data_IF_918593610214
#
_entry.id   IF_918593610214
#
_cell.length_a   1.000
_cell.length_b   1.000
_cell.length_c   1.000
_cell.angle_alpha   90.00
_cell.angle_beta   90.00
_cell.angle_gamma   90.00
#
_symmetry.space_group_name_H-M   'P 1'
#
loop_
_entity.id
_entity.type
_entity.pdbx_description
1 polymer ?
#
# COMPACT_ATOMS: atom_id res chain seq x y z
N UNK A 1 3.02 54.00 6.40
CA UNK A 1 3.83 52.75 6.71
C UNK A 1 3.01 50.95 6.90
N UNK A 2 2.74 50.53 5.71
CA UNK A 2 2.08 49.13 5.84
C UNK A 2 2.82 48.06 7.08
N UNK A 3 2.07 47.79 7.91
CA UNK A 3 2.70 46.74 8.91
C UNK A 3 2.65 45.72 8.52
N UNK A 4 3.15 44.68 8.06
CA UNK A 4 3.41 43.86 7.34
C UNK A 4 3.15 42.70 8.82
N UNK A 5 1.77 42.63 8.80
CA UNK A 5 1.09 41.37 9.55
C UNK A 5 1.44 40.21 9.29
N UNK A 6 2.37 39.58 10.62
CA UNK A 6 2.70 38.19 10.56
C UNK A 6 1.49 37.60 9.95
N UNK A 7 1.21 36.71 8.85
CA UNK A 7 0.28 36.06 8.23
C UNK A 7 0.23 34.80 9.21
N UNK A 8 -0.24 34.64 9.88
CA UNK A 8 -0.70 33.29 10.89
C UNK A 8 -0.68 32.02 9.44
N UNK A 9 0.00 30.47 10.04
CA UNK A 9 0.14 30.06 9.09
C UNK A 9 -1.09 28.64 9.74
N UNK A 10 -1.89 28.34 8.48
CA UNK A 10 -2.22 26.94 8.67
C UNK A 10 -1.81 26.17 8.39
N UNK A 11 -1.78 25.02 9.42
CA UNK A 11 -1.06 23.64 9.48
C UNK A 11 -2.02 22.64 9.21
N UNK A 12 -1.45 22.06 8.13
CA UNK A 12 -2.69 20.77 7.80
C UNK A 12 -2.06 19.48 7.61
N UNK A 13 -1.84 18.64 8.22
CA UNK A 13 -1.38 17.02 8.14
C UNK A 13 -2.10 16.41 6.64
N UNK A 14 -1.41 15.65 5.73
CA UNK A 14 -2.12 14.58 4.73
C UNK A 14 -2.05 13.44 5.01
N UNK A 15 -3.35 12.71 6.01
CA UNK A 15 -2.82 11.49 6.40
C UNK A 15 -3.50 10.50 5.36
N UNK A 16 -2.36 9.93 4.51
CA UNK A 16 -2.74 8.75 3.91
C UNK A 16 -3.42 7.40 4.46
N UNK A 17 -2.74 7.38 5.72
CA UNK A 17 -3.16 6.09 6.52
C UNK A 17 -1.90 5.24 6.63
N UNK A 18 -0.95 5.38 5.49
CA UNK A 18 0.20 4.10 5.55
C UNK A 18 1.18 4.70 6.61
N UNK A 19 1.97 3.47 6.91
CA UNK A 19 3.36 3.69 7.90
C UNK A 19 3.69 5.60 8.01
N UNK A 20 4.34 5.87 6.92
CA UNK A 20 5.14 7.33 6.75
C UNK A 20 4.19 8.47 6.90
N UNK A 21 3.05 8.20 7.36
CA UNK A 21 2.18 9.67 7.29
C UNK A 21 1.23 8.89 8.56
N UNK A 22 1.40 8.03 9.03
CA UNK A 22 1.39 7.79 10.50
C UNK A 22 2.48 8.34 11.77
N UNK A 23 3.21 7.74 11.26
CA UNK A 23 4.46 8.28 11.82
C UNK A 23 4.97 9.54 12.21
N UNK A 24 4.73 10.18 10.89
CA UNK A 24 4.63 11.67 10.33
C UNK A 24 4.10 12.33 11.62
N UNK A 25 2.46 12.00 11.81
CA UNK A 25 1.74 12.67 12.65
C UNK A 25 2.03 12.65 13.68
N UNK A 26 2.04 11.48 14.43
CA UNK A 26 2.14 11.08 15.62
C UNK A 26 4.32 11.49 16.16
N UNK A 27 4.81 11.77 15.37
CA UNK A 27 6.07 12.50 15.87
C UNK A 27 5.91 14.03 15.72
N UNK A 28 5.11 14.39 15.03
CA UNK A 28 5.17 15.75 15.26
C UNK A 28 4.21 16.42 16.07
N UNK A 29 3.42 15.72 16.83
CA UNK A 29 2.30 15.71 17.89
C UNK A 29 3.30 15.87 18.99
N UNK A 30 4.53 14.29 19.39
CA UNK A 30 4.86 14.76 20.13
C UNK A 30 6.35 15.75 20.14
N UNK A 31 6.47 16.25 19.41
CA UNK A 31 7.36 17.50 19.12
C UNK A 31 6.69 18.69 19.42
N UNK A 32 5.34 18.58 19.89
CA UNK A 32 4.79 20.01 19.60
C UNK A 32 4.44 21.09 18.96
N UNK A 33 4.68 20.35 17.71
CA UNK A 33 4.45 21.19 16.28
C UNK A 33 3.14 21.38 16.09
N UNK A 34 2.67 22.42 15.38
CA UNK A 34 1.26 23.25 15.22
C UNK A 34 0.68 22.04 14.27
N UNK A 35 -0.47 21.75 14.31
CA UNK A 35 -1.67 20.75 13.42
C UNK A 35 -2.87 21.62 13.89
N UNK A 36 -3.26 22.14 12.46
CA UNK A 36 -4.44 22.80 13.03
C UNK A 36 -5.30 21.43 12.68
N UNK A 37 -5.23 21.13 11.19
CA UNK A 37 -6.55 19.72 10.65
C UNK A 37 -5.25 18.16 10.41
N UNK A 38 -5.67 17.12 10.53
CA UNK A 38 -5.45 16.07 9.98
C UNK A 38 -6.27 16.16 9.07
N UNK A 39 -5.69 15.65 7.37
CA UNK A 39 -7.21 15.52 6.54
C UNK A 39 -6.37 14.30 5.84
N UNK A 40 -7.66 13.33 5.78
CA UNK A 40 -7.99 11.85 5.51
C UNK A 40 -8.47 11.96 3.62
N UNK A 41 -8.05 11.09 2.84
CA UNK A 41 -8.89 11.49 1.44
C UNK A 41 -9.39 9.91 1.33
N UNK A 42 -10.69 9.66 1.68
CA UNK A 42 -11.35 7.67 1.29
C UNK A 42 -11.82 8.06 0.05
N UNK A 43 -11.29 7.41 -0.68
CA UNK A 43 -11.23 6.51 -2.39
C UNK A 43 -12.28 6.01 -2.21
N UNK A 44 -12.78 5.10 -1.38
CA UNK A 44 -13.87 3.81 -1.30
C UNK A 44 -12.81 2.34 -2.13
N UNK A 45 -11.33 2.87 -2.20
CA UNK A 45 -10.30 1.48 -2.74
C UNK A 45 -9.39 1.22 -2.22
N UNK A 46 -9.49 1.86 -0.58
CA UNK A 46 -8.81 1.57 0.30
C UNK A 46 -8.67 0.14 1.01
N UNK A 47 -8.02 -0.41 1.51
CA UNK A 47 -8.09 -1.81 2.13
C UNK A 47 -8.90 -1.76 3.31
N UNK A 48 -9.74 -2.81 3.55
CA UNK A 48 -10.94 -2.10 5.17
C UNK A 48 -10.24 -1.78 6.14
N UNK A 49 -8.70 -2.45 6.19
CA UNK A 49 -7.98 -2.36 7.67
C UNK A 49 -7.23 -0.93 7.71
N UNK A 50 -7.34 -0.95 6.61
CA UNK A 50 -7.11 0.94 6.56
C UNK A 50 -7.84 1.81 7.40
N UNK A 51 -8.86 1.94 6.71
CA UNK A 51 -9.94 2.61 7.25
C UNK A 51 -10.33 2.46 9.11
N UNK A 52 -10.24 1.16 9.73
CA UNK A 52 -9.74 0.98 10.93
C UNK A 52 -8.53 1.84 11.55
N UNK A 53 -8.12 1.56 10.65
CA UNK A 53 -6.49 2.06 11.45
C UNK A 53 -6.45 3.50 11.44
N UNK A 54 -7.47 4.82 10.36
CA UNK A 54 -7.42 5.64 10.67
C UNK A 54 -8.89 6.70 12.21
N UNK A 55 -9.33 5.13 12.27
CA UNK A 55 -10.28 5.97 12.88
C UNK A 55 -9.11 5.32 14.27
N UNK A 56 -8.33 4.67 14.39
CA UNK A 56 -7.42 4.14 15.50
C UNK A 56 -6.58 4.87 16.24
N UNK A 57 -6.07 5.64 14.75
CA UNK A 57 -4.89 7.09 14.95
C UNK A 57 -5.97 8.09 15.71
N UNK A 58 -7.22 8.28 15.02
CA UNK A 58 -8.15 9.66 15.35
C UNK A 58 -8.43 9.08 17.10
N UNK A 59 -8.33 8.25 17.51
CA UNK A 59 -8.73 8.03 18.64
C UNK A 59 -7.12 8.00 20.04
N UNK A 60 -6.65 7.30 19.38
CA UNK A 60 -5.34 7.76 20.33
C UNK A 60 -4.33 9.03 20.13
N UNK A 61 -4.62 9.50 19.44
CA UNK A 61 -3.84 10.72 19.25
C UNK A 61 -4.98 11.93 20.00
N UNK A 62 -6.00 11.88 19.74
CA UNK A 62 -7.16 12.49 20.04
C UNK A 62 -7.40 13.81 19.38
N UNK A 63 -6.59 13.98 18.09
CA UNK A 63 -6.70 14.89 17.10
C UNK A 63 -7.77 14.49 15.89
N UNK A 64 -8.99 15.27 15.72
CA UNK A 64 -9.54 14.83 14.79
C UNK A 64 -9.60 14.77 13.15
N UNK A 65 -9.86 13.95 12.38
CA UNK A 65 -9.58 13.63 11.64
C UNK A 65 -10.72 14.10 10.32
N UNK A 66 -10.35 14.82 9.20
CA UNK A 66 -11.16 15.42 8.47
C UNK A 66 -11.18 14.27 7.47
N UNK A 67 -12.07 13.73 7.13
CA UNK A 67 -12.51 12.99 6.15
C UNK A 67 -13.23 13.15 4.67
N UNK A 68 -12.25 13.45 3.83
CA UNK A 68 -12.92 13.60 2.29
C UNK A 68 -13.22 12.77 1.60
N UNK A 69 -13.82 13.00 1.01
CA UNK A 69 -14.41 11.88 -0.39
C UNK A 69 -14.78 12.76 -1.75
N UNK A 70 -14.23 12.10 -2.92
CA UNK A 70 -14.36 12.64 -4.06
C UNK A 70 -15.90 12.67 -3.90
N UNK A 71 -16.48 13.77 -4.68
CA UNK A 71 -17.53 14.64 -5.20
C UNK A 71 -18.61 13.29 -6.22
N UNK A 72 -17.96 12.13 -7.01
CA UNK A 72 -18.74 11.21 -7.17
C UNK A 72 -17.31 10.18 -7.49
N UNK A 73 -17.92 8.62 -6.82
CA UNK A 73 -17.11 7.85 -6.09
C UNK A 73 -16.07 7.37 -7.59
N UNK A 74 -14.84 7.00 -7.60
CA UNK A 74 -13.65 6.27 -8.06
C UNK A 74 -14.37 5.24 -9.02
N UNK A 75 -15.66 4.90 -9.11
CA UNK A 75 -16.00 3.55 -10.33
C UNK A 75 -16.71 4.56 -11.21
N UNK A 76 -17.56 5.85 -10.86
CA UNK A 76 -18.07 6.28 -12.15
C UNK A 76 -17.53 7.20 -12.36
N UNK A 77 -15.50 7.75 -12.17
CA UNK A 77 -15.04 8.15 -13.12
C UNK A 77 -13.89 7.12 -13.84
N UNK A 78 -14.08 5.63 -13.35
CA UNK A 78 -13.13 4.84 -14.21
C UNK A 78 -14.15 4.13 -14.93
N UNK A 79 -15.59 4.17 -15.26
CA UNK A 79 -16.66 3.58 -15.57
C UNK A 79 -17.23 4.69 -16.68
N UNK A 80 -17.83 5.48 -15.98
CA UNK A 80 -19.06 6.36 -16.60
C UNK A 80 -18.83 7.57 -17.01
N UNK A 81 -17.68 8.05 -16.47
CA UNK A 81 -17.47 9.53 -16.76
C UNK A 81 -17.33 9.85 -18.02
N UNK A 82 -18.08 10.34 -19.17
CA UNK A 82 -17.75 11.01 -20.34
C UNK A 82 -16.41 12.23 -20.49
N UNK A 83 -15.96 11.32 -21.36
CA UNK A 83 -14.19 12.19 -21.33
C UNK A 83 -14.80 13.64 -22.10
N UNK A 84 -14.26 14.55 -21.77
CA UNK A 84 -14.30 15.95 -22.07
C UNK A 84 -13.08 16.40 -23.29
N UNK A 85 -12.27 15.72 -23.29
CA UNK A 85 -10.65 16.12 -24.01
C UNK A 85 -9.98 14.84 -24.55
N UNK A 86 -9.44 14.95 -25.62
CA UNK A 86 -8.10 13.99 -26.06
C UNK A 86 -8.58 13.21 -26.65
N UNK A 87 -7.83 12.46 -27.25
CA UNK A 87 -7.86 10.96 -27.98
C UNK A 87 -9.23 10.21 -28.21
N UNK A 88 -9.38 10.27 -26.81
CA UNK A 88 -10.74 9.43 -26.46
C UNK A 88 -11.67 10.73 -26.03
N UNK A 89 -12.02 11.65 -26.61
CA UNK A 89 -13.01 12.47 -26.23
C UNK A 89 -14.43 12.15 -26.78
N UNK A 90 -15.53 12.28 -25.42
CA UNK A 90 -16.57 11.43 -26.15
C UNK A 90 -16.67 9.92 -25.30
N UNK A 91 -15.64 9.21 -25.13
CA UNK A 91 -15.99 8.21 -24.66
C UNK A 91 -16.33 7.80 -23.23
N UNK A 92 -17.04 6.90 -22.54
CA UNK A 92 -17.15 7.00 -20.80
C UNK A 92 -15.66 6.25 -20.16
N UNK A 93 -15.46 7.02 -19.04
CA UNK A 93 -14.54 5.97 -18.49
C UNK A 93 -13.03 6.39 -18.37
N UNK A 94 -12.45 7.36 -17.43
CA UNK A 94 -10.76 7.23 -17.66
C UNK A 94 -9.92 5.74 -17.70
N UNK A 95 -10.58 4.57 -17.35
CA UNK A 95 -10.10 3.77 -17.08
C UNK A 95 -8.94 3.25 -16.48
N UNK A 96 -8.30 2.21 -16.28
CA UNK A 96 -7.09 2.09 -15.56
C UNK A 96 -6.11 3.37 -15.34
N UNK A 97 -5.78 3.94 -14.91
CA UNK A 97 -4.93 4.67 -14.28
C UNK A 97 -3.38 4.34 -14.83
N UNK A 98 -2.69 5.47 -15.12
CA UNK A 98 -1.14 5.26 -15.97
C UNK A 98 -0.45 6.01 -15.32
N UNK A 99 1.13 5.43 -15.13
CA UNK A 99 2.19 6.71 -14.65
C UNK A 99 2.10 8.23 -15.40
N UNK A 100 1.78 8.11 -16.82
CA UNK A 100 1.55 9.66 -17.19
C UNK A 100 -0.49 10.32 -16.92
N UNK A 101 -1.09 9.74 -16.90
CA UNK A 101 -2.26 9.42 -17.10
C UNK A 101 -3.21 9.15 -15.42
N UNK A 102 -2.85 9.96 -14.11
CA UNK A 102 -2.93 9.28 -12.79
C UNK A 102 -4.46 10.18 -12.34
N UNK A 103 -5.70 9.91 -13.13
CA UNK A 103 -6.80 10.83 -12.85
C UNK A 103 -6.85 10.58 -11.72
N UNK A 104 -7.16 9.65 -10.23
CA UNK A 104 -7.33 9.21 -9.35
C UNK A 104 -6.23 10.19 -8.76
N UNK A 105 -5.50 10.61 -8.76
CA UNK A 105 -4.16 10.87 -7.77
C UNK A 105 -4.84 12.60 -7.43
N UNK A 106 -5.13 13.29 -9.15
CA UNK A 106 -5.71 14.94 -9.67
C UNK A 106 -6.77 14.60 -8.91
N UNK A 107 -7.78 13.64 -8.89
CA UNK A 107 -8.88 13.98 -7.96
C UNK A 107 -8.63 14.11 -6.91
N UNK A 108 -8.19 13.62 -5.84
CA UNK A 108 -7.81 13.27 -4.43
C UNK A 108 -7.40 14.49 -3.56
N UNK A 109 -5.99 15.06 -4.78
CA UNK A 109 -5.35 16.18 -4.20
C UNK A 109 -5.84 17.64 -4.90
N UNK A 110 -6.74 17.59 -5.56
CA UNK A 110 -7.08 18.51 -6.29
C UNK A 110 -8.77 19.05 -5.28
N UNK A 111 -9.44 17.93 -4.49
CA UNK A 111 -10.33 18.12 -4.14
C UNK A 111 -9.21 18.81 -1.88
N UNK A 112 -8.52 18.27 -1.64
CA UNK A 112 -7.43 18.34 -0.61
C UNK A 112 -7.07 19.65 -1.47
N UNK A 113 -6.74 20.16 -2.19
CA UNK A 113 -5.96 21.63 -1.99
C UNK A 113 -7.40 22.51 -2.07
N UNK A 114 -8.69 22.38 -2.54
CA UNK A 114 -9.69 23.08 -2.76
C UNK A 114 -9.90 23.36 -1.14
N UNK A 115 -10.11 21.82 -0.70
CA UNK A 115 -10.71 22.15 1.08
C UNK A 115 -9.82 23.10 1.90
N UNK A 116 -8.28 22.38 1.85
CA UNK A 116 -7.35 23.62 2.78
C UNK A 116 -7.11 24.58 2.41
N UNK A 117 -7.66 25.26 1.40
CA UNK A 117 -7.81 26.61 0.70
C UNK A 117 -9.03 27.70 1.38
N UNK A 118 -10.17 26.45 1.44
CA UNK A 118 -11.07 26.79 1.88
C UNK A 118 -10.82 27.34 3.62
N UNK A 119 -10.35 26.33 4.19
CA UNK A 119 -10.24 26.69 5.94
C UNK A 119 -8.95 27.11 6.27
N UNK A 120 -8.26 27.70 5.09
CA UNK A 120 -6.87 28.60 5.16
C UNK A 120 -7.35 30.16 5.70
N UNK A 121 -8.29 30.09 4.72
CA UNK A 121 -9.07 32.01 4.62
C UNK A 121 -7.33 32.59 3.80
N UNK A 122 -7.04 33.49 4.77
CA UNK A 122 -6.04 34.38 4.75
C UNK A 122 -4.66 34.41 5.19
N UNK A 123 -4.51 33.01 5.55
CA UNK A 123 -3.49 32.06 6.42
C UNK A 123 -2.54 31.79 5.38
N UNK A 124 -1.32 31.60 5.22
CA UNK A 124 -0.51 30.81 4.70
C UNK A 124 -0.64 29.76 5.23
N UNK A 125 -1.15 28.55 3.60
CA UNK A 125 -1.05 27.37 4.14
C UNK A 125 0.73 26.39 4.13
N UNK A 126 0.55 25.45 5.64
CA UNK A 126 1.74 24.62 5.87
C UNK A 126 0.94 23.13 5.39
N UNK A 127 1.88 22.43 4.08
CA UNK A 127 1.02 21.06 4.41
C UNK A 127 1.96 19.98 4.47
N UNK A 128 2.16 19.27 5.63
CA UNK A 128 2.56 18.31 5.73
C UNK A 128 2.32 17.14 5.28
N UNK A 129 3.28 16.10 4.40
CA UNK A 129 2.79 14.87 3.79
C UNK A 129 4.01 14.16 4.12
N UNK A 130 3.38 12.87 4.35
CA UNK A 130 4.91 11.78 4.66
C UNK A 130 5.04 11.49 3.72
N UNK A 131 6.62 11.59 3.58
CA UNK A 131 7.62 10.71 2.38
C UNK A 131 8.59 10.40 3.36
N UNK A 132 9.27 9.64 3.77
CA UNK A 132 10.49 9.35 4.19
C UNK A 132 11.70 9.94 3.49
N UNK A 133 12.89 9.44 4.33
CA UNK A 133 14.26 10.07 3.84
C UNK A 133 15.08 9.07 2.55
N UNK A 134 14.74 8.13 3.18
CA UNK A 134 14.65 7.34 1.67
C UNK A 134 14.02 7.64 0.25
N UNK A 135 13.22 8.44 0.69
CA UNK A 135 11.80 8.12 -0.78
C UNK A 135 12.26 10.22 -0.83
N UNK A 136 13.08 10.93 -0.19
CA UNK A 136 13.74 12.24 -0.12
C UNK A 136 13.13 12.76 -1.72
N UNK A 137 13.67 11.91 -2.59
CA UNK A 137 13.55 12.61 -4.16
C UNK A 137 11.91 12.37 -5.11
N UNK A 138 11.20 12.20 -4.14
CA UNK A 138 10.11 12.35 -4.48
C UNK A 138 9.18 13.72 -3.90
N UNK A 139 10.00 14.29 -3.07
CA UNK A 139 9.55 15.71 -2.29
C UNK A 139 9.34 16.72 -3.24
N UNK A 140 8.17 17.73 -3.33
CA UNK A 140 8.13 18.37 -4.11
C UNK A 140 6.93 19.54 -3.30
N UNK A 141 7.73 20.96 -3.22
CA UNK A 141 6.67 22.34 -3.21
C UNK A 141 5.69 22.18 -1.77
N UNK A 142 6.11 21.40 -0.81
CA UNK A 142 5.23 20.81 0.65
C UNK A 142 6.64 20.79 1.95
N UNK A 143 5.75 20.21 2.98
CA UNK A 143 7.01 20.42 3.85
C UNK A 143 7.10 18.42 4.30
N UNK A 144 8.14 18.32 4.57
CA UNK A 144 8.46 16.66 4.37
C UNK A 144 8.92 15.85 5.96
N UNK A 145 8.77 15.93 7.08
CA UNK A 145 8.77 15.93 8.50
C UNK A 145 9.89 15.15 8.45
N UNK A 146 9.65 13.67 7.78
CA UNK A 146 10.39 12.92 7.71
C UNK A 146 11.80 12.62 7.46
N UNK A 147 11.95 13.58 6.08
CA UNK A 147 12.97 13.96 5.07
C UNK A 147 13.81 14.55 6.28
N UNK A 148 13.38 15.54 6.82
CA UNK A 148 14.46 16.49 7.61
C UNK A 148 14.47 15.55 8.95
N UNK A 149 13.58 15.01 9.55
CA UNK A 149 14.42 13.86 10.59
C UNK A 149 15.23 12.96 10.41
N UNK A 150 15.27 12.22 9.32
CA UNK A 150 16.24 11.24 8.46
C UNK A 150 15.50 9.76 8.59
N UNK A 151 14.49 10.25 8.74
CA UNK A 151 13.45 8.50 9.08
C UNK A 151 13.14 7.86 8.24
N UNK A 152 13.54 6.79 7.32
CA UNK A 152 13.35 5.77 6.43
C UNK A 152 12.05 5.24 6.82
N UNK A 153 11.52 4.46 5.53
CA UNK A 153 10.60 3.73 5.67
C UNK A 153 10.31 2.92 6.26
N UNK A 154 11.28 1.86 6.91
CA UNK A 154 11.57 1.35 7.84
C UNK A 154 10.95 1.30 9.47
N UNK A 155 12.11 2.47 9.61
CA UNK A 155 11.89 3.12 10.79
C UNK A 155 10.38 3.87 10.95
N UNK A 156 10.05 4.28 10.20
CA UNK A 156 8.78 5.08 10.46
C UNK A 156 7.16 3.93 10.52
N UNK A 157 7.80 2.44 9.66
CA UNK A 157 7.16 1.05 10.33
C UNK A 157 7.11 0.58 11.83
N UNK A 158 8.47 0.69 12.22
CA UNK A 158 9.10 0.06 13.46
C UNK A 158 8.47 1.05 14.50
N UNK A 159 8.60 2.21 14.36
CA UNK A 159 8.05 3.43 15.16
C UNK A 159 6.90 3.10 15.30
N UNK A 160 5.90 2.88 14.34
CA UNK A 160 4.44 2.82 14.65
C UNK A 160 3.71 1.32 15.22
N UNK A 161 4.68 0.66 14.99
CA UNK A 161 4.68 -0.69 15.76
C UNK A 161 4.97 -1.07 17.03
N UNK A 162 5.60 -0.48 17.67
CA UNK A 162 6.19 -0.39 19.10
C UNK A 162 5.26 0.87 19.68
N UNK A 163 4.46 1.37 18.60
CA UNK A 163 2.78 2.09 19.83
C UNK A 163 1.64 1.46 18.82
N UNK A 164 1.86 -0.09 18.54
CA UNK A 164 0.36 -1.01 18.48
C UNK A 164 0.07 -0.77 17.28
N UNK A 165 0.61 0.03 16.27
CA UNK A 165 -0.34 0.07 15.07
C UNK A 165 0.43 -1.12 13.82
N UNK A 166 -0.37 -2.19 13.73
CA UNK A 166 -0.52 -3.23 12.85
C UNK A 166 -1.02 -3.04 11.39
N UNK A 167 -2.38 -2.35 11.06
CA UNK A 167 -2.90 -2.36 9.88
C UNK A 167 -3.60 -3.27 9.71
N UNK A 168 -4.12 -4.45 10.66
CA UNK A 168 -4.23 -5.81 10.44
C UNK A 168 -3.91 -6.54 9.93
N UNK A 169 -2.39 -6.68 9.71
CA UNK A 169 -1.22 -7.52 9.34
C UNK A 169 -0.91 -7.05 8.25
N UNK A 170 -1.15 -5.92 7.29
CA UNK A 170 -1.05 -5.23 6.31
C UNK A 170 0.43 -5.52 5.87
N UNK A 171 1.34 -4.49 6.62
CA UNK A 171 2.41 -4.21 6.60
C UNK A 171 2.80 -5.91 6.76
N UNK A 172 2.45 -6.67 7.24
CA UNK A 172 3.22 -8.27 7.13
C UNK A 172 3.75 -9.14 5.66
N UNK A 173 2.46 -8.53 4.59
CA UNK A 173 2.22 -9.02 3.37
C UNK A 173 2.40 -8.17 2.03
N UNK A 174 2.59 -6.45 2.71
CA UNK A 174 2.49 -5.66 1.75
C UNK A 174 3.82 -4.50 1.95
N UNK A 175 4.69 -4.08 0.70
CA UNK A 175 5.27 -3.05 0.94
C UNK A 175 4.77 -1.68 1.47
N UNK A 176 3.58 -2.04 0.60
CA UNK A 176 3.21 -0.52 0.09
C UNK A 176 1.42 -1.08 0.48
N UNK A 177 0.71 -0.52 1.65
CA UNK A 177 -0.49 -0.31 1.43
C UNK A 177 -1.30 1.20 0.88
N UNK A 178 -2.38 1.23 0.15
CA UNK A 178 -3.33 2.38 -0.34
C UNK A 178 -4.24 1.43 -0.79
N UNK A 179 -4.48 2.23 -2.33
CA UNK A 179 -5.54 1.49 -2.84
C UNK A 179 -4.95 -0.33 -3.49
N UNK A 180 -6.04 -0.70 -2.98
CA UNK A 180 -6.11 -2.17 -3.20
C UNK A 180 -6.01 -2.86 -4.98
N UNK A 181 -6.56 -1.65 -5.72
CA UNK A 181 -6.72 -2.06 -7.17
C UNK A 181 -5.53 -1.25 -7.94
N UNK A 182 -4.63 -1.13 -7.51
CA UNK A 182 -3.59 0.23 -8.13
C UNK A 182 -2.93 -0.92 -9.03
N UNK A 183 -3.02 -0.02 -10.82
CA UNK A 183 -2.28 -0.90 -11.49
C UNK A 183 -0.45 -0.69 -11.23
N UNK A 184 -0.33 0.27 -10.90
CA UNK A 184 1.20 0.46 -10.46
C UNK A 184 1.72 0.08 -9.53
N UNK A 185 0.98 -1.06 -8.57
CA UNK A 185 1.81 -2.14 -7.45
C UNK A 185 2.89 -3.21 -7.90
N UNK A 186 3.47 -3.53 -7.43
CA UNK A 186 4.24 -4.39 -7.85
C UNK A 186 3.59 -5.50 -7.74
N UNK A 187 4.30 -6.91 -8.95
CA UNK A 187 3.64 -8.21 -9.02
C UNK A 187 3.88 -9.14 -7.81
N UNK A 188 4.72 -8.88 -6.96
CA UNK A 188 4.68 -9.23 -5.72
C UNK A 188 3.09 -9.33 -4.72
N UNK A 189 3.17 -8.17 -4.49
CA UNK A 189 1.94 -7.44 -3.95
C UNK A 189 0.34 -8.10 -4.73
N UNK A 190 0.66 -7.80 -6.16
CA UNK A 190 -0.88 -8.52 -6.83
C UNK A 190 -0.98 -10.24 -6.82
N UNK A 191 0.56 -10.94 -6.32
CA UNK A 191 0.45 -12.14 -5.75
C UNK A 191 -0.10 -12.24 -4.67
N UNK A 192 -0.05 -11.67 -3.78
CA UNK A 192 -0.21 -11.62 -2.27
C UNK A 192 -1.73 -11.19 -2.46
N UNK A 193 -2.58 -10.01 -2.78
CA UNK A 193 -3.69 -9.92 -2.94
C UNK A 193 -4.28 -10.91 -3.16
N UNK A 194 -4.08 -11.97 -4.33
CA UNK A 194 -4.75 -12.80 -5.13
C UNK A 194 -4.83 -14.28 -4.19
N UNK A 195 -3.62 -14.16 -3.11
CA UNK A 195 -3.53 -15.44 -2.28
C UNK A 195 -4.12 -15.03 -0.95
N UNK A 196 -4.27 -13.97 -0.37
CA UNK A 196 -4.55 -13.67 0.56
C UNK A 196 -5.95 -12.76 0.68
N UNK A 197 -6.29 -12.13 -0.46
CA UNK A 197 -7.55 -11.26 -0.82
C UNK A 197 -8.35 -11.81 -1.69
N UNK A 198 -9.11 -13.06 -1.77
CA UNK A 198 -9.67 -13.31 -3.32
C UNK A 198 -10.50 -12.52 -3.37
N UNK A 199 -11.67 -12.15 -2.34
CA UNK A 199 -12.31 -11.35 -2.64
C UNK A 199 -12.32 -9.98 -3.49
N UNK A 200 -11.37 -9.65 -3.00
CA UNK A 200 -10.63 -8.03 -3.57
C UNK A 200 -10.05 -8.18 -4.95
N UNK A 201 -9.43 -9.31 -5.20
CA UNK A 201 -9.05 -10.28 -6.27
C UNK A 201 -10.33 -10.35 -7.54
N UNK A 202 -11.21 -11.06 -6.75
CA UNK A 202 -12.25 -11.21 -8.12
C UNK A 202 -13.11 -9.71 -8.37
N UNK A 203 -12.85 -9.00 -7.36
CA UNK A 203 -13.68 -7.75 -7.73
C UNK A 203 -12.22 -6.85 -8.65
N UNK A 204 -11.29 -6.94 -8.44
CA UNK A 204 -10.07 -6.79 -9.74
C UNK A 204 -10.30 -7.27 -10.91
N UNK A 205 -10.96 -8.29 -11.22
CA UNK A 205 -11.04 -8.99 -12.26
C UNK A 205 -12.48 -8.65 -12.92
N UNK A 206 -13.35 -8.26 -12.19
CA UNK A 206 -14.93 -7.59 -12.54
C UNK A 206 -14.41 -6.74 -12.96
N UNK A 207 -13.52 -5.52 -12.03
CA UNK A 207 -12.64 -3.76 -12.58
C UNK A 207 -12.48 -3.78 -14.21
N UNK A 208 -11.56 -4.99 -14.55
CA UNK A 208 -10.59 -5.41 -15.28
C UNK A 208 -11.18 -5.58 -16.27
N UNK A 209 -12.37 -6.48 -16.26
CA UNK A 209 -13.49 -6.78 -17.51
C UNK A 209 -13.91 -5.71 -18.20
N UNK A 210 -14.37 -4.17 -17.15
CA UNK A 210 -15.34 -3.60 -17.24
C UNK A 210 -14.46 -2.30 -17.86
N UNK A 211 -12.95 -2.41 -17.41
CA UNK A 211 -12.20 -1.03 -18.00
C UNK A 211 -12.28 -1.24 -19.87
N UNK A 212 -12.49 0.07 -20.13
CA UNK A 212 -11.84 -0.20 -21.54
C UNK A 212 -10.61 0.03 -22.24
N UNK A 213 -9.50 0.05 -20.86
CA UNK A 213 -7.93 -0.58 -20.99
C UNK A 213 -7.60 -1.71 -20.27
N UNK A 214 -6.62 -2.25 -20.54
CA UNK A 214 -5.91 -3.03 -19.56
C UNK A 214 -4.99 -2.94 -18.68
N UNK A 215 -5.73 -3.26 -17.32
CA UNK A 215 -4.97 -3.12 -15.96
C UNK A 215 -3.60 -2.81 -15.92
N UNK A 216 -2.35 -3.44 -16.92
CA UNK A 216 -1.49 -2.88 -16.65
C UNK A 216 -1.18 -2.36 -18.29
N UNK A 217 0.11 -2.06 -18.89
CA UNK A 217 0.48 -2.03 -20.38
C UNK A 217 0.57 -3.17 -20.72
N UNK A 218 -0.55 -3.64 -22.01
CA UNK A 218 -0.86 -4.70 -22.66
C UNK A 218 -0.96 -5.66 -21.51
N UNK A 219 -1.48 -6.28 -20.50
CA UNK A 219 -1.45 -7.09 -19.57
C UNK A 219 -3.07 -7.00 -18.63
N UNK A 220 -3.85 -7.63 -19.18
CA UNK A 220 -5.23 -7.91 -18.12
C UNK A 220 -4.49 -8.58 -16.65
N UNK A 221 -5.91 -8.35 -15.84
CA UNK A 221 -6.03 -9.22 -14.60
C UNK A 221 -6.23 -10.90 -15.09
N UNK A 222 -6.87 -10.98 -16.27
CA UNK A 222 -7.42 -12.52 -16.11
C UNK A 222 -6.10 -13.29 -17.14
N UNK A 223 -5.11 -12.03 -17.81
CA UNK A 223 -3.61 -12.64 -17.73
C UNK A 223 -2.54 -12.77 -16.84
N UNK A 224 -2.78 -12.29 -15.43
CA UNK A 224 -2.06 -11.98 -14.51
C UNK A 224 -2.46 -13.32 -14.01
N UNK A 225 -3.90 -13.88 -13.94
CA UNK A 225 -4.60 -14.94 -13.30
C UNK A 225 -3.50 -16.06 -13.34
N UNK A 226 -3.75 -16.28 -15.20
CA UNK A 226 -3.41 -17.46 -15.59
C UNK A 226 -1.82 -17.44 -15.11
N UNK A 227 -1.07 -16.43 -15.41
CA UNK A 227 0.45 -16.18 -14.65
C UNK A 227 0.50 -16.96 -13.82
N UNK A 228 -0.07 -16.44 -12.95
CA UNK A 228 0.23 -16.84 -11.45
C UNK A 228 -0.27 -17.77 -11.12
N UNK A 229 -1.57 -18.51 -11.22
CA UNK A 229 -1.71 -20.24 -11.60
C UNK A 229 -0.60 -20.81 -12.11
N UNK A 230 0.17 -20.82 -13.47
CA UNK A 230 0.78 -21.04 -13.50
C UNK A 230 2.37 -21.84 -13.02
N UNK A 231 2.31 -20.32 -12.03
CA UNK A 231 3.80 -20.20 -11.23
C UNK A 231 3.62 -20.77 -10.01
N UNK A 232 2.54 -20.75 -9.34
CA UNK A 232 1.80 -21.69 -8.60
C UNK A 232 1.91 -22.95 -8.40
N UNK A 233 1.53 -23.84 -9.57
CA UNK A 233 1.81 -24.97 -10.36
C UNK A 233 3.06 -25.57 -10.26
N UNK A 234 4.25 -24.43 -10.40
CA UNK A 234 5.43 -24.62 -11.06
C UNK A 234 6.09 -24.92 -9.66
N UNK A 235 6.15 -23.78 -8.75
CA UNK A 235 6.22 -24.01 -7.15
C UNK A 235 5.99 -25.53 -6.63
N UNK A 236 4.94 -26.05 -7.04
CA UNK A 236 3.92 -27.01 -6.67
C UNK A 236 5.03 -28.47 -6.66
N UNK A 237 5.01 -28.12 -8.22
CA UNK A 237 5.82 -29.40 -8.78
C UNK A 237 6.96 -29.31 -8.27
N UNK A 238 7.76 -28.82 -8.20
CA UNK A 238 9.11 -28.45 -7.66
C UNK A 238 9.32 -29.04 -6.80
N UNK A 239 8.53 -28.23 -5.68
CA UNK A 239 8.25 -29.04 -4.07
C UNK A 239 8.68 -30.57 -3.84
N UNK A 240 7.35 -31.08 -4.79
CA UNK A 240 7.19 -32.32 -5.21
C UNK A 240 8.37 -32.99 -5.67
N UNK A 241 8.98 -32.69 -6.34
CA UNK A 241 10.33 -33.01 -7.15
C UNK A 241 11.76 -33.63 -5.88
N UNK A 242 12.03 -32.28 -4.70
CA UNK A 242 12.90 -32.05 -3.94
C UNK A 242 12.69 -32.69 -2.93
N UNK A 243 10.98 -33.08 -2.32
CA UNK A 243 10.67 -34.19 -1.25
C UNK A 243 11.17 -35.16 -1.60
N UNK A 244 10.56 -35.78 -3.14
CA UNK A 244 10.56 -36.93 -3.49
C UNK A 244 12.52 -37.16 -3.26
N UNK A 245 13.15 -36.75 -4.20
CA UNK A 245 14.86 -36.60 -3.97
C UNK A 245 15.55 -36.49 -2.21
N UNK A 246 14.85 -36.24 -1.69
CA UNK A 246 14.99 -36.04 -0.57
C UNK A 246 14.58 -37.32 0.39
N UNK A 247 14.04 -37.62 -0.17
CA UNK A 247 13.21 -38.78 0.69
C UNK A 247 14.26 -40.50 -0.17
N UNK A 248 14.41 -40.51 -1.15
CA UNK A 248 15.20 -41.37 -1.93
C UNK A 248 16.55 -40.99 -1.18
N UNK A 249 17.66 -39.87 -1.03
CA UNK A 249 18.49 -39.94 -0.39
C UNK A 249 18.60 -40.65 0.93
N UNK A 250 17.48 -40.00 1.42
CA UNK A 250 17.73 -40.47 2.95
C UNK A 250 17.26 -42.20 3.01
N UNK A 251 16.39 -42.60 2.23
CA UNK A 251 16.45 -43.99 2.08
C UNK A 251 18.30 -44.67 1.52
N UNK A 252 18.81 -44.15 0.58
CA UNK A 252 20.13 -44.46 0.40
C UNK A 252 21.43 -44.27 1.68
N UNK A 253 21.34 -43.41 2.33
CA UNK A 253 21.81 -43.12 3.44
C UNK A 253 21.69 -44.11 4.55
N UNK A 254 20.28 -44.63 4.82
CA UNK A 254 20.17 -45.55 6.15
C UNK A 254 20.57 -47.17 5.88
N UNK A 255 20.87 -47.38 4.31
CA UNK A 255 21.51 -48.85 3.65
C UNK A 255 23.24 -49.23 4.69
N UNK A 256 23.43 -48.19 4.96
CA UNK A 256 25.21 -48.86 5.63
C UNK A 256 25.13 -48.40 6.84
N UNK A 257 24.69 -49.36 7.72
CA UNK A 257 24.35 -49.42 9.59
C UNK A 257 24.44 -50.51 10.20
N UNK A 258 24.48 -51.72 9.31
CA UNK A 258 24.37 -53.27 10.34
C UNK A 258 25.40 -53.92 9.79
N UNK A 259 26.63 -53.88 10.50
CA UNK A 259 27.67 -54.65 10.43
C UNK A 259 28.69 -54.58 11.58
N UNK A 260 28.14 -54.84 13.09
CA UNK A 260 28.49 -55.11 14.10
C UNK A 260 28.25 -56.68 14.41
N UNK A 261 29.83 -57.29 14.37
CA UNK A 261 30.66 -58.85 15.27
C UNK A 261 29.07 -59.68 15.86
N UNK A 262 28.80 -60.79 15.19
CA UNK A 262 28.74 -61.85 15.92
C UNK A 262 29.23 -62.76 15.72
N UNK A 263 30.15 -63.58 16.10
CA UNK A 263 30.48 -64.74 15.63
C UNK A 263 31.43 -65.28 16.62
N UNK A 264 30.21 -66.03 17.47
CA UNK A 264 30.44 -66.50 19.01
C UNK A 264 31.68 -68.09 19.15
N UNK A 265 32.11 -68.10 20.03
CA UNK A 265 32.28 -69.66 20.26
C UNK A 265 32.28 -70.37 20.74
N UNK A 266 32.05 -71.22 20.13
CA UNK A 266 31.64 -72.85 20.10
C UNK A 266 32.82 -73.67 21.38
N UNK A 267 32.83 -73.85 22.52
CA UNK A 267 33.03 -74.98 23.24
C UNK A 267 32.36 -75.89 22.75
N UNK A 268 33.48 -77.70 23.31
CA UNK A 268 33.00 -78.45 23.44
C UNK A 268 34.36 -79.94 22.76
N UNK A 269 35.02 -80.12 23.79
CA UNK A 269 35.54 -81.55 23.54
C UNK A 269 36.79 -81.61 23.20
#
# INVERSE_FOLDING_TARGET
MAGGGIVSAYHVVSLSGGKDSTAMLIMMLERGMPVDEVVWFDTGWEFPAMVGHIGKVEAETGVPVTRLRPDLPFNYWMFDHVRMKGARAGEAGYGWARMGSRWCTKIKTSAIDRHVKAMAGRRRVVQYVGIAADEAHRAKGKRYPLVEWGVTEAEALAYCRARGYDWGGLYDRFDRVSCWCCPLQRLSDLRELRRSFPDLWELLRDMDARAWNDFRIDCTVEQLERRFAFEDCQTTVLGYIAEREAMERRANDGGYGSGACIASERQGD
#
